data_IF_219089643132
#
_entry.id   IF_219089643132
#
_cell.length_a   1.000
_cell.length_b   1.000
_cell.length_c   1.000
_cell.angle_alpha   90.00
_cell.angle_beta   90.00
_cell.angle_gamma   90.00
#
_symmetry.space_group_name_H-M   'P 1'
#
loop_
_entity.id
_entity.type
_entity.pdbx_description
1 polymer ?
#
# COMPACT_ATOMS: atom_id res chain seq x y z
N UNK A 1 -11.50 -9.16 3.91
CA UNK A 1 -12.76 -8.62 3.72
C UNK A 1 -13.09 -7.70 3.91
N UNK A 2 -12.59 -6.34 3.08
CA UNK A 2 -12.27 -5.38 2.55
C UNK A 2 -13.17 -4.41 0.94
N UNK A 3 -14.28 -5.24 0.41
CA UNK A 3 -14.43 -5.55 -0.60
C UNK A 3 -15.34 -3.70 -1.19
N UNK A 4 -15.71 -3.22 0.44
CA UNK A 4 -16.45 -1.84 0.23
C UNK A 4 -15.16 -0.40 0.58
N UNK A 5 -14.30 -1.03 0.60
CA UNK A 5 -13.16 -0.06 1.02
C UNK A 5 -12.17 0.27 0.22
N UNK A 6 -11.53 -1.03 -0.15
CA UNK A 6 -9.97 -1.10 -1.41
C UNK A 6 -10.20 -0.69 -2.12
N UNK A 7 -11.28 -0.18 -2.53
CA UNK A 7 -11.11 0.33 -4.40
C UNK A 7 -10.60 1.82 -3.76
N UNK A 8 -11.64 2.55 -3.15
CA UNK A 8 -10.94 4.14 -2.86
C UNK A 8 -9.81 4.45 -1.87
N UNK A 9 -9.41 2.99 -1.16
CA UNK A 9 -8.34 2.82 -0.95
C UNK A 9 -6.75 3.05 -2.00
N UNK A 10 -6.84 2.15 -3.09
CA UNK A 10 -6.09 2.08 -4.21
C UNK A 10 -6.45 3.07 -4.96
N UNK A 11 -7.31 4.19 -4.86
CA UNK A 11 -7.47 4.84 -5.79
C UNK A 11 -7.16 5.95 -5.80
N UNK A 12 -7.01 5.99 -3.69
CA UNK A 12 -6.22 7.41 -3.47
C UNK A 12 -4.53 7.42 -3.68
N UNK A 13 -4.33 6.21 -3.81
CA UNK A 13 -2.62 6.10 -4.11
C UNK A 13 -2.82 6.20 -5.52
N UNK A 14 -3.60 5.87 -6.84
CA UNK A 14 -3.18 5.99 -8.04
C UNK A 14 -3.43 7.59 -8.12
N UNK A 15 -3.90 8.55 -7.52
CA UNK A 15 -3.97 9.72 -6.66
C UNK A 15 -2.87 10.78 -6.49
N UNK A 16 -1.81 10.03 -5.98
CA UNK A 16 -0.86 10.68 -5.47
C UNK A 16 0.10 11.56 -6.61
N UNK A 17 0.10 13.07 -6.09
CA UNK A 17 1.22 13.24 -6.82
C UNK A 17 2.77 13.28 -6.78
N UNK A 18 3.42 11.99 -7.37
CA UNK A 18 4.48 11.70 -6.78
C UNK A 18 4.60 10.86 -7.95
N UNK A 19 5.42 10.40 -9.28
CA UNK A 19 5.68 10.13 -10.12
C UNK A 19 4.76 8.27 -10.46
N UNK A 20 4.23 8.20 -11.13
CA UNK A 20 3.34 6.90 -10.74
C UNK A 20 4.28 5.43 -10.97
N UNK A 21 5.10 5.57 -12.28
CA UNK A 21 5.90 4.70 -12.52
C UNK A 21 6.83 4.15 -11.34
N UNK A 22 7.10 5.17 -10.08
CA UNK A 22 7.89 4.74 -9.26
C UNK A 22 6.82 4.31 -7.90
N UNK A 23 5.57 4.07 -8.16
CA UNK A 23 4.91 3.71 -7.29
C UNK A 23 4.48 1.55 -7.68
N UNK A 24 5.20 1.23 -6.68
CA UNK A 24 4.73 -0.45 -6.58
C UNK A 24 3.30 -0.45 -5.80
N UNK A 25 2.62 -1.15 -5.87
CA UNK A 25 1.30 -1.66 -4.76
C UNK A 25 1.58 -3.06 -4.90
N UNK A 26 1.85 -3.40 -3.92
CA UNK A 26 1.36 -4.97 -3.06
C UNK A 26 0.28 -5.21 -2.55
N UNK A 27 -0.24 -6.05 -2.82
CA UNK A 27 -1.78 -6.36 -2.23
C UNK A 27 -1.57 -7.55 -1.31
N UNK A 28 -1.35 -7.76 0.06
CA UNK A 28 -1.66 -9.56 0.74
C UNK A 28 -2.83 -9.25 1.06
N UNK A 29 -3.41 -10.43 0.88
CA UNK A 29 -4.99 -10.74 0.95
C UNK A 29 -4.83 -11.86 2.39
N UNK A 30 -5.38 -11.63 3.36
CA UNK A 30 -5.82 -12.74 4.35
C UNK A 30 -6.77 -13.72 3.69
N UNK A 31 -6.92 -14.13 2.88
CA UNK A 31 -7.84 -15.13 2.28
C UNK A 31 -9.26 -14.40 2.75
N UNK A 32 -9.70 -13.93 1.85
CA UNK A 32 -10.92 -13.29 1.96
C UNK A 32 -11.85 -13.97 0.96
N UNK A 33 -13.30 -14.29 1.33
CA UNK A 33 -13.74 -14.94 0.84
C UNK A 33 -15.10 -13.61 -0.15
N UNK A 34 -14.94 -12.26 -0.07
CA UNK A 34 -15.76 -11.25 -0.91
C UNK A 34 -14.99 -10.90 -1.82
N UNK A 35 -15.31 -9.70 -2.29
CA UNK A 35 -14.66 -9.42 -3.47
C UNK A 35 -13.26 -8.73 -3.91
N UNK A 36 -12.71 -8.77 -2.34
CA UNK A 36 -11.39 -7.58 -2.03
C UNK A 36 -10.28 -8.20 -3.05
N UNK A 37 -10.26 -9.24 -3.27
CA UNK A 37 -9.30 -9.73 -4.24
C UNK A 37 -9.40 -9.34 -5.74
N UNK A 38 -10.65 -9.22 -5.77
CA UNK A 38 -11.11 -9.35 -7.67
C UNK A 38 -10.90 -7.49 -7.37
N UNK A 39 -11.29 -6.86 -6.91
CA UNK A 39 -10.81 -5.34 -6.58
C UNK A 39 -9.94 -4.46 -6.97
N UNK A 40 -9.19 -5.47 -5.71
CA UNK A 40 -7.08 -5.06 -5.96
C UNK A 40 -6.85 -5.34 -7.44
N UNK A 41 -7.72 -6.47 -8.26
CA UNK A 41 -6.59 -6.49 -9.40
C UNK A 41 -6.94 -6.10 -10.57
N UNK A 42 -7.91 -4.75 -10.11
CA UNK A 42 -7.89 -3.47 -11.28
C UNK A 42 -7.16 -2.66 -11.34
N UNK A 43 -6.01 -2.57 -10.00
CA UNK A 43 -4.96 -1.67 -10.05
C UNK A 43 -3.86 -2.26 -10.18
N UNK A 44 -3.57 -3.40 -9.61
CA UNK A 44 -2.09 -4.30 -9.60
C UNK A 44 -2.52 -5.60 -9.87
N UNK A 45 -1.47 -6.44 -10.31
CA UNK A 45 -1.27 -7.82 -10.58
C UNK A 45 -0.59 -8.62 -9.48
N UNK A 46 0.24 -7.60 -8.49
CA UNK A 46 1.14 -8.30 -7.36
C UNK A 46 0.24 -8.37 -6.27
N UNK A 47 -0.54 -9.74 -6.34
CA UNK A 47 -1.49 -9.93 -5.28
C UNK A 47 -1.00 -11.17 -5.01
N UNK A 48 -0.85 -11.27 -3.29
CA UNK A 48 -0.47 -12.34 -2.51
C UNK A 48 -1.63 -12.68 -1.58
N UNK A 49 -1.46 -13.81 -1.22
CA UNK A 49 -2.41 -14.48 -0.26
C UNK A 49 -1.39 -14.74 0.42
N UNK A 50 -1.39 -14.67 2.23
CA UNK A 50 -0.49 -14.80 3.21
C UNK A 50 -1.89 -14.34 4.50
N UNK A 51 -1.03 -15.05 5.91
CA UNK A 51 -2.00 -14.55 6.70
C UNK A 51 -1.48 -15.72 8.02
N UNK A 52 -1.92 -15.56 9.57
CA UNK A 52 -3.26 -15.20 9.67
C UNK A 52 -3.34 -13.76 10.41
N UNK A 53 -1.89 -12.88 10.36
CA UNK A 53 -1.90 -12.03 10.88
C UNK A 53 -1.45 -10.65 10.46
N UNK A 54 -1.78 -9.68 10.72
CA UNK A 54 -1.22 -7.99 10.07
C UNK A 54 -0.01 -7.69 9.88
N UNK A 55 0.84 -8.26 11.12
CA UNK A 55 2.11 -8.43 10.92
C UNK A 55 2.96 -9.27 10.00
N UNK A 56 2.25 -10.39 9.61
CA UNK A 56 2.85 -11.20 8.78
C UNK A 56 2.27 -11.05 7.13
N UNK A 57 1.32 -10.40 6.76
CA UNK A 57 1.14 -9.83 5.93
C UNK A 57 1.97 -8.61 5.65
N UNK A 58 2.46 -8.08 5.94
CA UNK A 58 3.21 -6.67 6.40
C UNK A 58 4.75 -7.44 5.93
N UNK A 59 5.14 -8.15 6.63
CA UNK A 59 6.46 -9.08 6.18
C UNK A 59 6.77 -9.60 4.96
N UNK A 60 5.44 -10.53 4.89
CA UNK A 60 5.61 -10.80 3.80
C UNK A 60 5.21 -10.02 2.20
N UNK A 61 4.25 -8.70 2.23
CA UNK A 61 4.61 -8.27 0.82
C UNK A 61 6.06 -7.18 1.27
N UNK A 62 6.80 -6.29 2.46
CA UNK A 62 7.76 -6.18 2.30
C UNK A 62 8.93 -7.00 1.71
N UNK A 63 9.02 -8.27 1.92
CA UNK A 63 9.79 -9.33 1.31
C UNK A 63 9.57 -9.74 -0.37
N UNK A 64 8.86 -9.11 -0.97
CA UNK A 64 8.11 -8.98 -1.93
C UNK A 64 8.34 -7.67 -3.17
N UNK A 65 8.46 -6.41 -2.24
CA UNK A 65 9.01 -5.20 -2.16
C UNK A 65 10.11 -5.01 -3.08
N UNK A 66 10.51 -4.34 -4.26
CA UNK A 66 11.16 -3.81 -4.63
C UNK A 66 11.62 -2.07 -4.35
N UNK A 67 10.75 -1.17 -3.80
CA UNK A 67 11.21 -0.56 -4.16
C UNK A 67 12.00 0.43 -2.64
N UNK A 68 12.65 1.11 -2.92
CA UNK A 68 13.81 2.32 -1.86
C UNK A 68 12.71 2.13 -0.35
N UNK A 69 12.18 2.75 -0.31
CA UNK A 69 10.96 2.64 1.30
C UNK A 69 9.78 1.76 1.08
N UNK A 70 9.20 1.43 2.02
CA UNK A 70 7.84 0.84 2.15
C UNK A 70 7.58 1.81 2.88
N UNK A 71 5.87 2.31 2.38
CA UNK A 71 5.21 2.40 3.08
C UNK A 71 3.94 1.45 3.06
N UNK A 72 2.89 1.16 4.46
CA UNK A 72 2.34 0.12 5.06
C UNK A 72 0.70 0.79 4.92
N UNK A 73 -0.10 1.00 4.34
CA UNK A 73 -1.48 1.38 4.40
C UNK A 73 -2.12 -0.18 4.49
N UNK A 74 -3.43 0.36 5.33
CA UNK A 74 -4.47 -0.59 5.91
C UNK A 74 -5.53 -0.52 4.66
N UNK A 75 -5.94 -1.46 4.36
CA UNK A 75 -7.04 -1.25 2.78
C UNK A 75 -8.29 -0.56 3.17
N UNK A 76 -8.53 0.08 4.56
CA UNK A 76 -10.01 0.92 4.63
C UNK A 76 -9.52 2.63 4.86
N UNK A 77 -7.72 2.94 4.20
CA UNK A 77 -7.12 3.94 4.46
C UNK A 77 -7.51 5.39 2.81
N UNK A 78 -7.51 6.16 3.77
CA UNK A 78 -7.78 7.07 1.89
C UNK A 78 -6.75 8.20 2.21
N UNK A 79 -6.03 8.19 1.54
CA UNK A 79 -4.33 9.12 1.11
C UNK A 79 -4.81 10.44 0.93
N UNK A 80 -3.90 11.76 1.64
CA UNK A 80 -4.05 12.74 0.92
C UNK A 80 -3.02 12.82 -0.48
N UNK A 81 -3.51 13.61 -1.19
CA UNK A 81 -2.44 13.36 -2.90
C UNK A 81 -1.11 13.70 -2.34
N UNK A 82 -0.74 13.79 -1.37
CA UNK A 82 0.55 14.58 -1.53
C UNK A 82 1.58 13.77 -0.44
N UNK A 83 1.07 12.32 0.24
CA UNK A 83 1.66 12.32 1.17
C UNK A 83 2.88 11.33 1.24
N UNK A 84 2.97 10.53 0.05
CA UNK A 84 3.84 9.83 -0.65
C UNK A 84 5.05 10.79 -0.98
N UNK A 85 4.74 11.86 -1.57
CA UNK A 85 5.65 13.03 -2.00
C UNK A 85 6.15 13.44 -0.60
N UNK A 86 5.55 14.01 0.47
CA UNK A 86 5.92 14.83 1.72
C UNK A 86 6.54 13.55 2.54
N UNK A 87 6.87 11.96 2.36
CA UNK A 87 7.20 11.20 3.25
C UNK A 87 8.39 10.54 2.52
N UNK A 88 8.88 10.84 1.05
CA UNK A 88 9.77 10.77 0.22
C UNK A 88 10.58 11.95 0.67
N UNK A 89 10.52 12.94 0.61
CA UNK A 89 11.26 14.13 0.99
C UNK A 89 11.28 14.08 2.24
N UNK A 90 10.79 13.86 3.01
CA UNK A 90 11.39 14.26 4.56
C UNK A 90 12.83 12.86 4.96
N UNK A 91 12.33 11.34 4.28
CA UNK A 91 13.08 9.99 4.46
C UNK A 91 14.70 10.78 3.64
N UNK A 92 14.28 11.34 2.22
CA UNK A 92 15.57 11.80 1.22
C UNK A 92 16.72 12.64 1.93
N UNK A 93 15.94 13.89 2.26
CA UNK A 93 16.73 14.95 2.54
C UNK A 93 16.38 15.72 3.99
N UNK A 94 15.79 14.74 4.81
CA UNK A 94 15.59 14.72 6.20
C UNK A 94 16.29 13.51 7.37
N UNK A 95 16.52 13.16 6.54
CA UNK A 95 17.65 12.03 6.65
C UNK A 95 16.72 11.20 7.66
N UNK A 96 15.90 11.25 7.67
CA UNK A 96 14.95 10.25 8.41
C UNK A 96 14.34 8.71 7.74
N UNK A 97 15.09 7.51 8.94
CA UNK A 97 14.53 6.26 8.30
C UNK A 97 13.34 5.87 8.46
N UNK A 98 12.43 6.19 9.05
CA UNK A 98 11.22 5.93 9.54
C UNK A 98 9.85 7.27 10.21
N UNK A 99 9.19 7.10 9.60
CA UNK A 99 7.87 8.12 9.93
C UNK A 99 6.78 7.54 10.20
N UNK A 100 5.79 8.16 11.24
CA UNK A 100 4.80 7.84 11.78
C UNK A 100 3.56 8.99 10.93
N UNK A 101 2.84 8.67 10.14
CA UNK A 101 1.45 9.54 9.89
C UNK A 101 0.38 9.33 10.71
N UNK A 102 0.07 10.27 11.37
CA UNK A 102 -1.56 10.35 12.10
C UNK A 102 -2.50 10.99 10.77
#
# INVERSE_FOLDING_TARGET
NEEKNIANCLQSIKKQQYPQKKIEIIVVDNYSTDKTVDTAGQFTDAIYKHGPERSAQRNFGAEKAHGKYILIIDADMILSENVIRECFDKCENGGHAALSVE
#
